data_IF_218677306158
#
_entry.id   IF_218677306158
#
_cell.length_a   1.000
_cell.length_b   1.000
_cell.length_c   1.000
_cell.angle_alpha   90.00
_cell.angle_beta   90.00
_cell.angle_gamma   90.00
#
_symmetry.space_group_name_H-M   'P 1'
#
loop_
_entity.id
_entity.type
_entity.pdbx_description
1 polymer ?
#
# COMPACT_ATOMS: atom_id res chain seq x y z
N UNK A 1 -3.07 -19.26 -60.61
CA UNK A 1 -4.23 -18.34 -60.27
C UNK A 1 -3.88 -18.08 -59.23
N UNK A 2 -4.04 -17.07 -58.53
CA UNK A 2 -4.20 -16.42 -57.34
C UNK A 2 -5.92 -16.04 -56.94
N UNK A 3 -6.54 -16.77 -56.42
CA UNK A 3 -8.08 -17.07 -56.39
C UNK A 3 -8.25 -15.27 -55.16
N UNK A 4 -8.26 -14.34 -55.32
CA UNK A 4 -8.80 -13.17 -54.60
C UNK A 4 -9.84 -13.53 -54.31
N UNK A 5 -10.24 -13.38 -52.76
CA UNK A 5 -11.16 -13.58 -52.16
C UNK A 5 -11.25 -11.99 -52.28
N UNK A 6 -13.10 -11.93 -52.10
CA UNK A 6 -13.60 -10.83 -52.03
C UNK A 6 -13.40 -9.82 -50.35
N UNK A 7 -12.71 -9.25 -50.24
CA UNK A 7 -12.78 -8.58 -48.92
C UNK A 7 -13.87 -7.27 -49.06
N UNK A 8 -14.84 -7.91 -47.78
CA UNK A 8 -15.71 -6.98 -47.03
C UNK A 8 -15.05 -5.59 -46.82
N UNK A 9 -15.35 -4.62 -47.11
CA UNK A 9 -14.74 -3.49 -46.16
C UNK A 9 -15.45 -3.29 -44.57
N UNK A 10 -14.84 -3.07 -43.84
CA UNK A 10 -14.83 -3.08 -42.16
C UNK A 10 -16.49 -2.13 -42.26
N UNK A 11 -16.73 -0.89 -42.66
CA UNK A 11 -18.39 -0.59 -42.57
C UNK A 11 -19.47 -1.37 -42.95
N UNK A 12 -19.45 -2.20 -43.51
CA UNK A 12 -19.95 -3.24 -44.74
C UNK A 12 -20.53 -4.64 -43.58
N UNK A 13 -19.57 -4.05 -42.21
CA UNK A 13 -19.76 -5.69 -41.22
C UNK A 13 -21.34 -5.12 -40.52
N UNK A 14 -21.79 -6.08 -40.26
CA UNK A 14 -23.21 -5.74 -39.35
C UNK A 14 -22.31 -5.68 -38.24
N UNK A 15 -23.09 -5.40 -37.32
CA UNK A 15 -22.77 -5.38 -36.01
C UNK A 15 -22.81 -6.73 -35.36
N UNK A 16 -21.79 -6.92 -34.60
CA UNK A 16 -22.24 -8.11 -33.50
C UNK A 16 -23.59 -7.93 -32.29
N UNK A 17 -24.62 -8.63 -32.76
CA UNK A 17 -25.55 -8.54 -31.47
C UNK A 17 -24.75 -8.90 -30.03
N UNK A 18 -24.08 -9.93 -29.87
CA UNK A 18 -23.22 -10.13 -28.57
C UNK A 18 -21.57 -10.97 -29.11
N UNK A 19 -20.95 -10.04 -28.19
CA UNK A 19 -19.54 -10.66 -28.32
C UNK A 19 -19.26 -11.58 -27.61
N UNK A 20 -18.84 -12.77 -28.47
CA UNK A 20 -18.10 -14.21 -26.79
C UNK A 20 -16.87 -13.97 -26.73
N UNK A 21 -16.39 -14.47 -25.50
CA UNK A 21 -15.26 -14.84 -25.30
C UNK A 21 -14.72 -15.32 -26.47
N UNK A 22 -14.94 -16.62 -27.10
CA UNK A 22 -14.24 -17.50 -27.72
C UNK A 22 -14.40 -16.64 -29.29
N UNK A 23 -15.36 -15.95 -29.33
CA UNK A 23 -14.95 -14.79 -31.08
C UNK A 23 -13.57 -14.62 -30.76
N UNK A 24 -13.26 -14.06 -32.13
CA UNK A 24 -12.22 -13.91 -32.99
C UNK A 24 -12.15 -12.49 -33.47
N UNK A 25 -11.00 -11.65 -32.95
CA UNK A 25 -10.64 -10.27 -33.53
C UNK A 25 -9.57 -10.64 -35.30
N UNK A 26 -9.43 -9.80 -35.87
CA UNK A 26 -8.48 -9.73 -36.89
C UNK A 26 -7.50 -8.83 -36.60
N UNK A 27 -5.95 -9.39 -36.26
CA UNK A 27 -5.42 -8.38 -36.12
C UNK A 27 -4.10 -8.28 -36.96
N UNK A 28 -3.78 -6.70 -36.94
CA UNK A 28 -2.47 -6.94 -37.71
C UNK A 28 -1.50 -6.68 -37.30
N UNK A 29 -0.48 -7.70 -37.55
CA UNK A 29 0.90 -7.71 -36.89
C UNK A 29 2.08 -7.23 -38.12
N UNK A 30 3.08 -6.72 -38.06
CA UNK A 30 4.10 -6.62 -39.27
C UNK A 30 4.66 -7.43 -40.03
N UNK A 31 4.26 -8.88 -39.38
CA UNK A 31 4.82 -9.72 -40.19
C UNK A 31 3.11 -10.77 -40.97
N UNK A 32 2.37 -9.89 -41.02
CA UNK A 32 0.58 -10.63 -41.24
C UNK A 32 -0.05 -10.56 -40.65
N UNK A 33 -0.78 -10.64 -41.18
CA UNK A 33 -2.52 -10.40 -40.25
C UNK A 33 -3.14 -11.87 -40.06
N UNK A 34 -3.50 -11.78 -38.36
CA UNK A 34 -3.71 -13.35 -37.95
C UNK A 34 -4.84 -12.94 -36.69
N UNK A 35 -5.51 -14.51 -36.80
CA UNK A 35 -7.06 -14.43 -35.59
C UNK A 35 -6.19 -14.53 -34.21
N UNK A 36 -6.96 -13.50 -33.66
CA UNK A 36 -6.53 -13.59 -32.29
C UNK A 36 -8.50 -13.94 -31.35
N UNK A 37 -8.22 -14.36 -30.15
CA UNK A 37 -9.16 -15.05 -29.50
C UNK A 37 -9.63 -13.57 -28.53
N UNK A 38 -10.75 -13.29 -28.66
CA UNK A 38 -11.12 -12.02 -27.83
C UNK A 38 -10.59 -12.05 -26.24
N UNK A 39 -10.97 -13.12 -25.78
CA UNK A 39 -10.18 -13.46 -24.58
C UNK A 39 -8.32 -13.47 -24.31
N UNK A 40 -7.88 -13.95 -25.31
CA UNK A 40 -6.31 -13.46 -25.58
C UNK A 40 -6.07 -12.12 -25.59
N UNK A 41 -6.54 -11.52 -26.16
CA UNK A 41 -6.55 -9.90 -26.63
C UNK A 41 -6.63 -9.30 -25.38
N UNK A 42 -7.97 -9.69 -24.54
CA UNK A 42 -8.14 -9.10 -23.21
C UNK A 42 -7.60 -9.16 -22.73
N UNK A 43 -6.53 -10.05 -22.09
CA UNK A 43 -6.00 -10.83 -21.19
C UNK A 43 -4.44 -9.67 -21.51
N UNK A 44 -4.23 -9.51 -22.73
CA UNK A 44 -2.94 -8.77 -23.10
C UNK A 44 -3.19 -7.32 -22.87
N UNK A 45 -4.18 -6.79 -22.95
CA UNK A 45 -4.34 -5.49 -22.56
C UNK A 45 -4.60 -5.37 -21.30
N UNK A 46 -3.94 -5.93 -20.49
CA UNK A 46 -3.71 -5.70 -19.32
C UNK A 46 -4.92 -5.47 -18.48
N UNK A 47 -6.45 -5.96 -18.73
CA UNK A 47 -7.34 -6.00 -17.81
C UNK A 47 -7.33 -7.36 -16.74
N UNK A 48 -7.02 -5.93 -15.76
CA UNK A 48 -7.23 -7.11 -14.37
C UNK A 48 -8.33 -8.25 -13.82
N UNK A 49 -8.25 -8.97 -13.65
CA UNK A 49 -8.90 -10.14 -13.27
C UNK A 49 -9.56 -10.27 -11.57
N UNK A 50 -10.32 -9.93 -11.54
CA UNK A 50 -10.89 -10.28 -9.84
C UNK A 50 -11.53 -11.23 -9.93
N UNK A 51 -11.05 -12.59 -9.20
CA UNK A 51 -11.62 -13.86 -8.39
C UNK A 51 -11.44 -13.53 -7.09
N UNK A 52 -12.89 -14.06 -6.36
CA UNK A 52 -13.85 -13.71 -5.23
C UNK A 52 -13.32 -15.22 -4.61
N UNK A 53 -12.90 -15.23 -3.07
CA UNK A 53 -12.27 -16.32 -2.56
C UNK A 53 -14.01 -17.01 -2.45
N UNK A 54 -15.00 -16.59 -2.10
CA UNK A 54 -16.46 -16.78 -2.17
C UNK A 54 -16.92 -17.98 -3.17
N UNK A 55 -16.18 -17.32 -4.58
CA UNK A 55 -17.00 -17.71 -5.81
C UNK A 55 -16.07 -18.87 -6.69
N UNK A 56 -14.59 -18.72 -6.09
CA UNK A 56 -13.72 -19.55 -6.62
C UNK A 56 -13.34 -19.30 -7.91
N UNK A 57 -11.69 -20.02 -8.32
CA UNK A 57 -11.67 -19.73 -10.02
C UNK A 57 -9.85 -20.00 -9.72
N UNK A 58 -9.35 -19.21 -10.45
CA UNK A 58 -8.08 -19.32 -11.00
C UNK A 58 -7.19 -17.67 -11.45
N UNK A 59 -6.46 -17.41 -10.84
CA UNK A 59 -5.33 -16.49 -11.19
C UNK A 59 -4.55 -17.01 -11.93
N UNK A 60 -4.10 -15.84 -13.52
CA UNK A 60 -3.37 -16.42 -14.94
C UNK A 60 -1.82 -15.64 -14.60
N UNK A 61 -1.90 -14.68 -13.63
CA UNK A 61 -0.90 -13.30 -13.93
C UNK A 61 -0.57 -12.96 -12.55
N UNK A 62 0.52 -12.21 -12.02
CA UNK A 62 0.67 -11.19 -11.30
C UNK A 62 -0.48 -10.15 -11.37
N UNK A 63 -0.75 -9.88 -12.72
CA UNK A 63 -1.80 -8.81 -13.10
C UNK A 63 -3.32 -9.02 -12.52
N UNK A 64 -3.34 -10.52 -11.80
CA UNK A 64 -5.12 -10.88 -11.62
C UNK A 64 -4.81 -10.34 -9.97
N UNK A 65 -6.39 -10.27 -9.29
CA UNK A 65 -6.23 -10.04 -7.99
C UNK A 65 -7.37 -10.92 -7.29
N UNK A 66 -7.31 -11.45 -6.46
CA UNK A 66 -7.88 -12.15 -5.06
C UNK A 66 -8.84 -11.33 -4.78
N UNK A 67 -10.17 -11.19 -4.08
CA UNK A 67 -10.92 -10.23 -3.30
C UNK A 67 -11.49 -11.41 -2.46
N UNK A 68 -11.64 -10.66 -1.13
CA UNK A 68 -12.25 -11.50 0.15
C UNK A 68 -13.15 -10.74 0.80
N UNK A 69 -14.31 -11.14 0.46
CA UNK A 69 -15.53 -10.21 1.13
C UNK A 69 -15.55 -9.87 2.35
N UNK A 70 -15.15 -10.96 3.12
CA UNK A 70 -14.85 -10.95 4.82
C UNK A 70 -14.12 -9.32 5.06
N UNK A 71 -12.90 -10.04 4.77
CA UNK A 71 -11.78 -8.76 5.54
C UNK A 71 -12.21 -7.42 4.36
N UNK A 72 -12.98 -7.66 3.60
CA UNK A 72 -13.20 -6.50 2.25
C UNK A 72 -11.83 -5.84 1.88
N UNK A 73 -10.42 -6.82 1.26
CA UNK A 73 -9.51 -6.91 1.08
C UNK A 73 -9.00 -7.58 -0.35
N UNK A 74 -8.28 -6.65 -1.33
CA UNK A 74 -7.60 -7.42 -2.63
C UNK A 74 -6.23 -8.07 -2.32
N UNK A 75 -5.99 -8.98 -2.81
CA UNK A 75 -4.91 -9.40 -2.09
C UNK A 75 -4.08 -10.04 -3.89
N UNK A 76 -2.79 -10.18 -3.99
CA UNK A 76 -1.94 -10.37 -4.80
C UNK A 76 -1.20 -12.03 -4.25
N UNK A 77 -1.11 -12.94 -5.37
CA UNK A 77 -0.54 -14.27 -5.24
C UNK A 77 0.96 -13.96 -5.80
N UNK A 78 2.10 -14.55 -4.88
CA UNK A 78 3.38 -14.11 -4.86
C UNK A 78 4.20 -15.52 -5.90
N UNK A 79 3.53 -16.46 -5.46
CA UNK A 79 4.08 -18.08 -6.03
C UNK A 79 3.70 -18.23 -7.24
N UNK A 80 3.53 -19.13 -7.78
CA UNK A 80 3.63 -19.94 -9.15
C UNK A 80 2.09 -19.72 -9.65
N UNK A 81 2.17 -19.67 -10.87
CA UNK A 81 0.79 -18.90 -11.66
C UNK A 81 0.87 -20.87 -12.02
N UNK A 82 -0.64 -21.47 -13.32
CA UNK A 82 -1.68 -20.63 -12.66
C UNK A 82 -2.21 -20.77 -11.22
N UNK A 83 -2.49 -19.78 -10.07
CA UNK A 83 -2.80 -20.17 -9.27
C UNK A 83 -4.58 -20.39 -8.89
N UNK A 84 -4.85 -21.58 -8.84
CA UNK A 84 -6.69 -21.95 -8.07
C UNK A 84 -6.59 -21.93 -6.88
N UNK A 85 -8.29 -20.81 -6.56
CA UNK A 85 -9.21 -20.83 -5.53
C UNK A 85 -10.03 -21.38 -5.80
N UNK A 86 -10.43 -22.22 -4.58
CA UNK A 86 -11.40 -22.85 -4.50
C UNK A 86 -12.30 -22.50 -3.75
N UNK A 87 -14.23 -22.55 -4.39
CA UNK A 87 -14.78 -21.83 -3.80
C UNK A 87 -14.86 -21.95 -2.44
N UNK A 88 -15.38 -20.53 -1.57
CA UNK A 88 -15.74 -21.18 0.03
C UNK A 88 -14.62 -21.17 0.61
N UNK A 89 -13.20 -20.53 -0.27
CA UNK A 89 -12.46 -20.74 0.59
C UNK A 89 -11.96 -19.22 1.23
N UNK A 90 -10.66 -19.49 2.03
CA UNK A 90 -10.43 -18.17 2.78
C UNK A 90 -8.92 -17.31 2.82
N UNK A 91 -8.80 -16.70 2.65
CA UNK A 91 -7.06 -16.32 3.02
C UNK A 91 -6.01 -17.02 2.90
N UNK A 92 -6.36 -17.46 4.74
CA UNK A 92 -5.63 -18.36 5.15
C UNK A 92 -5.73 -20.15 5.06
N UNK A 93 -6.82 -20.38 4.58
CA UNK A 93 -7.16 -21.73 3.67
C UNK A 93 -6.00 -22.06 2.51
N UNK A 94 -6.41 -20.60 1.45
CA UNK A 94 -5.39 -21.05 0.17
C UNK A 94 -4.25 -20.86 0.64
N UNK A 95 -3.75 -20.79 1.49
CA UNK A 95 -2.12 -20.53 1.84
C UNK A 95 -1.63 -19.49 2.68
N UNK A 96 -2.53 -18.49 3.31
CA UNK A 96 -1.92 -17.25 4.37
C UNK A 96 -1.49 -16.09 3.78
N UNK A 97 -1.14 -15.51 4.72
CA UNK A 97 -0.55 -13.94 3.79
C UNK A 97 0.92 -14.54 4.46
N UNK A 98 2.13 -14.14 3.39
CA UNK A 98 3.25 -14.10 3.47
C UNK A 98 4.20 -13.79 1.95
N UNK A 99 5.55 -13.77 2.12
CA UNK A 99 6.29 -13.37 1.31
C UNK A 99 6.14 -14.25 0.15
N UNK A 100 5.87 -15.77 0.20
CA UNK A 100 5.46 -16.95 -1.16
C UNK A 100 4.24 -17.38 -0.91
N UNK A 101 3.38 -16.82 -0.71
CA UNK A 101 1.54 -16.67 -0.44
C UNK A 101 1.07 -15.30 -1.20
N UNK A 102 0.47 -15.03 -0.14
CA UNK A 102 -0.79 -13.92 -0.52
C UNK A 102 -0.52 -12.72 0.23
N UNK A 103 -0.24 -11.58 -0.71
CA UNK A 103 0.18 -10.41 -0.12
C UNK A 103 -1.32 -9.24 -0.14
N UNK A 104 -1.15 -8.72 0.42
CA UNK A 104 -2.84 -7.75 0.43
C UNK A 104 -2.33 -6.58 -0.38
N UNK A 105 -3.50 -6.36 -1.54
CA UNK A 105 -3.29 -5.36 -2.60
C UNK A 105 -3.63 -3.82 -2.25
N UNK A 106 -2.63 -3.02 -2.56
CA UNK A 106 -3.18 -1.89 -1.69
C UNK A 106 -3.14 -1.33 -0.37
N UNK A 107 -2.28 -2.56 0.58
CA UNK A 107 -2.20 -2.01 1.68
C UNK A 107 -1.17 -1.64 2.06
N UNK A 108 -0.16 -1.67 1.26
CA UNK A 108 1.46 -0.93 1.13
C UNK A 108 1.22 0.86 1.12
N UNK A 109 -0.10 1.24 0.33
CA UNK A 109 -0.01 2.40 0.49
C UNK A 109 -1.37 2.75 1.46
N UNK A 110 -1.97 1.86 2.12
CA UNK A 110 -3.23 2.29 3.15
C UNK A 110 -2.89 1.94 4.35
N UNK A 111 -1.87 1.26 5.06
CA UNK A 111 -1.63 1.26 6.25
C UNK A 111 -1.49 2.28 7.22
N UNK A 112 -0.61 3.31 7.19
CA UNK A 112 -0.78 4.63 7.62
C UNK A 112 -0.79 5.93 6.99
N UNK A 113 -0.93 5.97 5.74
CA UNK A 113 -0.25 6.97 4.84
C UNK A 113 -1.66 7.94 5.02
N UNK A 114 -1.45 9.25 6.13
CA UNK A 114 -3.02 9.85 6.49
C UNK A 114 -3.65 9.98 7.33
N UNK A 115 -3.59 8.63 8.36
CA UNK A 115 -4.10 8.06 9.61
C UNK A 115 -3.10 9.16 10.81
N UNK A 116 -4.00 9.45 11.10
CA UNK A 116 -3.67 10.37 12.89
C UNK A 116 -3.97 9.67 13.46
N UNK A 117 -3.29 9.68 14.82
CA UNK A 117 -3.45 9.05 15.88
C UNK A 117 -3.13 10.43 16.80
N UNK A 118 -4.34 10.61 17.83
CA UNK A 118 -4.25 12.01 18.81
C UNK A 118 -3.85 11.15 20.33
N UNK A 119 -3.07 11.11 20.57
CA UNK A 119 -2.44 10.46 21.82
C UNK A 119 -3.45 10.89 23.20
N UNK A 120 -3.63 12.33 23.01
CA UNK A 120 -4.34 13.49 23.95
C UNK A 120 -3.38 14.10 25.23
N UNK A 121 -3.65 13.73 25.89
CA UNK A 121 -2.71 14.33 26.81
C UNK A 121 -1.78 13.33 27.78
N UNK A 122 -0.53 13.38 27.24
CA UNK A 122 0.40 12.16 27.90
C UNK A 122 1.36 12.84 28.91
N UNK A 123 2.40 11.97 29.91
CA UNK A 123 3.17 12.47 30.66
C UNK A 123 4.08 11.17 30.79
N UNK A 124 5.73 10.91 30.85
CA UNK A 124 6.14 10.10 31.51
C UNK A 124 6.31 8.78 30.19
N UNK A 125 5.31 8.04 30.12
CA UNK A 125 5.98 6.86 29.16
C UNK A 125 4.75 7.27 27.75
N UNK A 126 5.52 7.63 26.09
CA UNK A 126 4.52 7.26 25.19
C UNK A 126 5.06 6.10 24.55
N UNK A 127 4.41 4.93 24.13
CA UNK A 127 4.54 3.89 22.82
C UNK A 127 3.56 4.25 21.80
N UNK A 128 4.79 4.64 21.01
CA UNK A 128 4.02 5.09 19.36
C UNK A 128 3.97 3.58 18.90
N UNK A 129 2.78 3.06 18.26
CA UNK A 129 2.50 2.44 17.50
C UNK A 129 2.52 2.46 15.99
N UNK A 130 3.34 2.46 15.39
CA UNK A 130 3.83 3.14 14.18
C UNK A 130 3.09 2.01 12.68
N UNK A 131 2.15 0.35 13.18
CA UNK A 131 1.66 0.13 12.29
C UNK A 131 -0.19 1.08 12.10
N UNK A 132 -0.35 1.84 12.82
CA UNK A 132 -1.60 2.29 13.20
C UNK A 132 -1.62 3.67 12.28
N UNK A 133 -0.07 4.35 12.02
CA UNK A 133 -0.64 5.61 11.80
C UNK A 133 0.50 6.08 11.12
N UNK A 134 0.60 7.34 10.25
CA UNK A 134 2.04 7.82 10.36
C UNK A 134 2.34 9.47 10.24
N UNK A 135 1.02 9.72 10.95
CA UNK A 135 0.96 10.96 12.05
C UNK A 135 0.32 10.80 13.33
N UNK A 136 1.42 11.17 14.31
CA UNK A 136 0.87 11.17 15.58
C UNK A 136 0.72 12.57 16.04
N UNK A 137 0.06 13.08 17.31
CA UNK A 137 -0.63 14.01 17.54
C UNK A 137 -0.68 13.83 19.57
N UNK A 138 0.00 14.60 20.18
CA UNK A 138 0.59 14.74 21.64
C UNK A 138 0.84 16.10 22.22
N UNK A 139 -0.24 15.93 23.71
CA UNK A 139 0.20 16.94 24.63
C UNK A 139 1.03 16.54 25.57
N UNK A 140 1.76 17.55 25.92
CA UNK A 140 3.07 17.05 26.88
C UNK A 140 2.32 17.69 28.21
N UNK A 141 2.18 17.20 28.89
CA UNK A 141 2.03 17.25 30.26
C UNK A 141 2.75 17.06 31.55
N UNK A 142 3.92 16.16 31.20
CA UNK A 142 5.23 16.47 32.06
C UNK A 142 6.37 15.78 31.22
N UNK A 143 7.52 15.62 31.26
CA UNK A 143 8.58 14.94 30.43
C UNK A 143 8.25 13.76 30.08
N UNK A 144 8.41 13.40 29.10
CA UNK A 144 7.88 12.16 28.38
C UNK A 144 9.47 11.25 27.22
N UNK A 145 9.06 9.96 27.88
CA UNK A 145 10.21 9.32 26.85
C UNK A 145 9.47 8.62 25.71
N UNK A 146 9.42 8.94 24.92
CA UNK A 146 9.35 8.08 23.70
C UNK A 146 9.48 6.65 22.91
N UNK A 147 9.03 5.14 22.68
CA UNK A 147 9.30 4.66 22.21
C UNK A 147 8.33 4.09 21.17
N UNK A 148 9.12 3.42 20.18
CA UNK A 148 8.72 3.29 18.59
C UNK A 148 8.30 1.94 18.89
N UNK A 149 6.69 1.11 18.66
CA UNK A 149 6.35 -0.36 18.52
C UNK A 149 6.07 -0.68 16.89
N UNK A 150 6.21 -1.46 16.49
CA UNK A 150 5.78 -1.82 15.20
C UNK A 150 7.03 -1.16 14.01
N UNK A 151 7.66 -0.96 14.42
CA UNK A 151 8.97 0.11 13.51
C UNK A 151 9.33 -0.90 12.43
N UNK A 152 9.83 -1.72 12.41
CA UNK A 152 10.33 -2.52 11.15
C UNK A 152 8.97 -3.28 10.23
N UNK A 153 7.94 -4.05 10.85
CA UNK A 153 7.17 -4.10 9.83
C UNK A 153 6.46 -3.43 8.77
N UNK A 154 6.80 -4.53 7.45
CA UNK A 154 6.33 -4.46 6.10
C UNK A 154 7.24 -3.42 5.30
N UNK A 155 8.15 -3.00 6.23
CA UNK A 155 8.95 -2.11 5.39
C UNK A 155 10.20 -2.24 5.05
N UNK A 156 10.39 -3.95 4.10
CA UNK A 156 11.10 -4.50 3.49
C UNK A 156 11.58 -3.82 2.04
N UNK A 157 13.19 -2.98 2.04
CA UNK A 157 12.62 -2.38 0.72
C UNK A 157 12.35 -0.83 0.49
N UNK A 158 10.71 -0.38 1.87
CA UNK A 158 10.55 1.09 1.41
C UNK A 158 11.37 1.43 2.35
N UNK A 159 11.02 3.31 1.78
CA UNK A 159 11.36 4.33 2.47
C UNK A 159 10.27 5.01 3.83
N UNK A 160 9.94 4.92 4.76
CA UNK A 160 8.33 5.66 5.29
C UNK A 160 8.99 6.83 6.19
N UNK A 161 8.14 7.82 6.20
CA UNK A 161 8.21 8.80 6.69
C UNK A 161 6.85 8.95 7.68
N UNK A 162 7.42 9.40 9.06
CA UNK A 162 6.49 9.62 10.16
C UNK A 162 6.67 11.37 10.57
N UNK A 163 5.23 11.39 10.84
CA UNK A 163 5.07 12.70 11.57
C UNK A 163 5.05 13.17 13.15
N UNK A 164 5.86 14.00 14.10
CA UNK A 164 5.24 13.57 15.37
C UNK A 164 4.60 15.43 15.30
N UNK A 165 3.63 15.67 16.15
CA UNK A 165 3.33 17.16 16.66
C UNK A 165 2.85 17.25 17.72
N UNK A 166 3.72 18.12 18.68
CA UNK A 166 4.31 17.65 20.23
C UNK A 166 3.88 19.04 20.67
N UNK A 167 2.06 19.33 20.98
CA UNK A 167 2.30 20.44 21.68
C UNK A 167 2.27 20.50 23.36
N UNK A 168 2.99 21.45 23.61
CA UNK A 168 3.22 21.80 25.13
C UNK A 168 1.55 21.97 26.18
N UNK A 169 1.10 21.97 26.97
CA UNK A 169 0.25 22.37 27.93
C UNK A 169 0.71 23.44 28.81
N UNK A 170 1.94 22.83 29.42
CA UNK A 170 2.54 23.95 30.56
C UNK A 170 3.88 24.60 30.46
N UNK A 171 3.78 24.02 29.03
CA UNK A 171 5.50 24.97 28.60
C UNK A 171 6.62 24.29 29.24
N UNK A 172 7.91 24.24 29.29
CA UNK A 172 8.73 23.58 29.99
C UNK A 172 8.95 21.48 29.94
N UNK A 173 8.13 20.73 29.44
CA UNK A 173 8.65 19.84 28.82
C UNK A 173 9.42 19.19 28.02
N UNK A 174 9.91 17.93 28.36
CA UNK A 174 11.19 17.84 27.55
C UNK A 174 10.58 15.98 26.86
N UNK A 175 10.91 15.66 25.84
CA UNK A 175 10.74 14.10 24.75
C UNK A 175 12.22 14.20 24.91
N UNK A 176 12.23 12.82 25.63
CA UNK A 176 13.59 11.63 25.63
C UNK A 176 13.20 11.02 23.89
N UNK A 177 13.34 11.23 23.10
CA UNK A 177 13.24 10.05 21.90
C UNK A 177 14.23 8.67 21.62
N UNK A 178 13.81 7.82 21.08
CA UNK A 178 14.69 6.44 20.51
C UNK A 178 15.58 6.56 20.49
N UNK A 179 16.66 6.04 20.76
CA UNK A 179 18.22 5.81 21.04
C UNK A 179 18.51 5.40 19.24
N UNK A 180 17.74 4.82 18.52
CA UNK A 180 17.44 4.66 16.84
C UNK A 180 17.61 5.86 16.47
N UNK A 181 16.97 7.15 16.84
CA UNK A 181 16.38 8.36 16.34
C UNK A 181 17.99 9.05 15.94
N UNK A 182 18.37 9.73 14.77
CA UNK A 182 19.70 10.36 14.57
C UNK A 182 18.97 11.66 14.20
N UNK A 183 19.74 12.71 14.74
CA UNK A 183 19.69 14.41 15.07
C UNK A 183 20.80 14.96 14.29
N UNK A 184 20.32 16.07 13.90
CA UNK A 184 21.65 16.93 12.94
C UNK A 184 22.58 17.23 13.91
N UNK A 185 23.68 16.77 13.61
CA UNK A 185 24.86 17.00 14.63
C UNK A 185 24.81 16.54 15.91
N UNK A 186 23.84 15.14 16.01
CA UNK A 186 23.87 13.87 17.28
C UNK A 186 23.56 15.28 18.14
N UNK A 187 22.54 16.18 17.90
CA UNK A 187 21.73 16.76 19.01
C UNK A 187 20.18 16.60 19.29
N UNK A 188 19.21 16.40 20.18
CA UNK A 188 18.10 16.22 20.21
C UNK A 188 17.57 17.77 19.91
N UNK A 189 16.46 17.70 19.42
CA UNK A 189 15.89 19.29 19.11
C UNK A 189 15.59 19.68 20.45
N UNK A 190 15.09 20.79 20.39
CA UNK A 190 14.87 21.59 21.76
C UNK A 190 13.96 21.49 21.35
N UNK A 191 12.70 21.67 22.58
CA UNK A 191 11.17 21.68 22.66
C UNK A 191 10.90 23.44 22.26
N UNK A 192 9.61 24.09 22.09
CA UNK A 192 9.58 25.53 22.45
C UNK A 192 8.44 25.15 23.87
N UNK A 193 9.55 26.29 24.66
CA UNK A 193 8.88 26.05 26.14
C UNK A 193 7.74 27.32 26.23
N UNK A 194 6.79 27.07 24.93
CA UNK A 194 5.69 28.20 25.54
C UNK A 194 4.42 27.25 25.64
N UNK A 195 3.30 27.37 26.82
CA UNK A 195 2.59 26.88 26.75
C UNK A 195 1.31 27.11 25.41
N UNK A 196 1.34 25.78 24.68
CA UNK A 196 -0.01 25.62 23.49
C UNK A 196 0.64 25.97 22.84
N UNK A 197 2.06 26.37 22.58
CA UNK A 197 3.09 25.54 21.23
C UNK A 197 2.82 24.61 20.96
N UNK A 198 2.68 24.33 19.43
CA UNK A 198 3.06 23.08 18.89
C UNK A 198 4.43 23.01 17.78
N UNK A 199 5.39 22.20 18.14
CA UNK A 199 6.53 21.63 17.49
C UNK A 199 6.13 20.47 16.28
N UNK A 200 6.57 20.49 15.36
CA UNK A 200 6.34 19.33 14.66
C UNK A 200 7.32 18.85 13.95
N UNK A 201 7.65 17.69 14.08
CA UNK A 201 9.19 16.78 13.75
C UNK A 201 8.52 16.04 12.39
N UNK A 202 9.47 15.54 11.43
CA UNK A 202 9.66 14.55 10.67
C UNK A 202 10.76 13.63 10.66
N UNK A 203 10.24 12.34 10.96
CA UNK A 203 11.10 11.42 10.63
C UNK A 203 10.97 10.07 9.66
N UNK A 204 12.42 9.80 9.30
CA UNK A 204 12.06 9.29 8.24
C UNK A 204 13.44 7.84 8.19
N UNK A 205 12.84 6.72 7.57
CA UNK A 205 13.70 5.65 7.65
C UNK A 205 14.22 5.01 6.31
N UNK A 206 15.35 4.28 5.98
CA UNK A 206 15.56 3.91 4.72
C UNK A 206 16.30 2.15 5.05
N UNK A 207 16.06 1.95 6.35
CA UNK A 207 16.35 0.75 6.74
C UNK A 207 15.95 0.08 7.41
N UNK A 208 14.46 -0.35 6.78
CA UNK A 208 13.57 -1.43 7.89
C UNK A 208 13.23 -0.42 9.22
N UNK A 209 13.34 0.88 9.50
CA UNK A 209 13.56 1.27 10.98
C UNK A 209 13.96 0.49 12.03
N UNK A 210 15.25 0.62 11.38
CA UNK A 210 16.55 0.24 12.33
C UNK A 210 16.94 1.44 12.78
N UNK A 211 17.03 2.37 12.03
CA UNK A 211 17.22 4.15 11.73
C UNK A 211 16.78 4.71 11.60
N UNK A 212 16.40 5.77 12.03
CA UNK A 212 15.58 6.59 11.93
C UNK A 212 16.03 8.21 11.87
N UNK A 213 15.63 9.13 10.89
CA UNK A 213 16.59 10.43 10.79
C UNK A 213 15.40 11.29 10.95
N UNK A 214 15.84 12.59 12.30
CA UNK A 214 15.05 13.17 12.87
C UNK A 214 14.97 14.93 11.94
N UNK A 215 14.12 15.63 11.67
CA UNK A 215 13.77 16.85 11.98
C UNK A 215 13.44 17.59 12.25
N UNK A 216 13.34 18.63 12.87
CA UNK A 216 12.50 20.05 13.36
C UNK A 216 12.21 20.47 12.63
N UNK A 217 10.51 20.26 11.50
CA UNK A 217 10.11 21.40 10.55
C UNK A 217 9.40 22.22 10.83
N UNK A 218 8.53 22.62 12.36
CA UNK A 218 7.71 23.56 12.58
C UNK A 218 8.36 23.80 14.30
N UNK A 219 9.03 25.05 14.37
CA UNK A 219 8.47 24.95 15.76
C UNK A 219 7.89 26.45 16.40
N UNK A 220 7.47 25.89 17.68
CA UNK A 220 6.56 26.75 18.36
C UNK A 220 5.51 27.64 17.27
N UNK A 221 4.47 26.78 16.73
CA UNK A 221 3.09 27.69 15.89
C UNK A 221 2.06 27.34 17.45
N UNK A 222 1.78 28.56 17.52
CA UNK A 222 0.23 28.96 18.07
C UNK A 222 -0.77 28.99 17.34
#
# INVERSE_FOLDING_TARGET
MAVAYPTIPIPDLEDAETVLSDDFLVVNQTDGTRKAKIDDVVNDLSITKIVYFTEGGYLKSKKDFAYDPETKRYYTWNGDYPKIILPDSTVDGAGGVSANAWSVFGELAATSSGRIVDYGSIGGQLDMDLEVADTFKVRLTSNTTISFENQTEGLEGVARTITVCITQTSGGNKVYWPGNVKWSYGRDPILTFTAGATDIFKLETYDNGLTWYGALIIAGAI
#
